data_IF_490618325974
#
_entry.id   IF_490618325974
#
_cell.length_a   1.000
_cell.length_b   1.000
_cell.length_c   1.000
_cell.angle_alpha   90.00
_cell.angle_beta   90.00
_cell.angle_gamma   90.00
#
_symmetry.space_group_name_H-M   'P 1'
#
loop_
_entity.id
_entity.type
_entity.pdbx_description
1 polymer ?
#
# COMPACT_ATOMS: atom_id res chain seq x y z
N UNK A 1 0.42 23.35 14.74
CA UNK A 1 -0.91 23.47 14.08
C UNK A 1 -1.06 22.50 12.68
N UNK A 2 -1.73 21.53 12.45
CA UNK A 2 -1.09 20.45 11.58
C UNK A 2 -1.93 21.48 9.98
N UNK A 3 -1.17 21.09 10.04
CA UNK A 3 -1.33 21.61 7.88
C UNK A 3 -2.32 20.49 7.25
N UNK A 4 -2.69 21.17 6.93
CA UNK A 4 -4.47 20.61 6.41
C UNK A 4 -3.68 20.23 4.67
N UNK A 5 -3.00 19.53 4.37
CA UNK A 5 -2.58 19.58 3.07
C UNK A 5 -3.94 19.14 2.24
N UNK A 6 -3.91 19.67 1.40
CA UNK A 6 -5.50 19.16 0.45
C UNK A 6 -4.66 18.34 -0.29
N UNK A 7 -5.17 17.30 -0.59
CA UNK A 7 -4.93 15.87 -1.08
C UNK A 7 -5.95 15.56 -2.20
N UNK A 8 -5.44 15.83 -3.26
CA UNK A 8 -6.27 15.14 -4.54
C UNK A 8 -5.76 14.21 -5.17
N UNK A 9 -6.98 12.79 -5.07
CA UNK A 9 -6.69 11.44 -5.98
C UNK A 9 -6.96 12.15 -7.74
N UNK A 10 -5.91 11.69 -8.50
CA UNK A 10 -6.74 11.68 -9.39
C UNK A 10 -6.14 10.53 -10.67
N UNK A 11 -6.89 9.68 -11.30
CA UNK A 11 -6.80 8.69 -11.88
C UNK A 11 -5.31 8.75 -12.86
N UNK A 12 -4.87 7.28 -13.08
CA UNK A 12 -3.43 7.47 -13.74
C UNK A 12 -3.75 7.04 -14.82
N UNK A 13 -3.27 8.44 -15.21
CA UNK A 13 -2.94 8.46 -16.94
C UNK A 13 -1.91 6.97 -17.49
N UNK A 14 -2.36 6.51 -18.61
CA UNK A 14 -1.58 5.20 -19.26
C UNK A 14 0.09 6.19 -19.59
N UNK A 15 -0.04 7.29 -20.27
CA UNK A 15 1.26 8.18 -19.94
C UNK A 15 2.08 8.66 -19.36
N UNK A 16 1.49 8.21 -17.89
CA UNK A 16 2.30 8.62 -16.73
C UNK A 16 2.60 7.20 -16.07
N UNK A 17 2.36 5.51 -16.88
CA UNK A 17 1.99 4.30 -16.24
C UNK A 17 3.45 4.66 -15.25
N UNK A 18 4.23 4.33 -16.51
CA UNK A 18 5.88 4.10 -16.54
C UNK A 18 6.65 5.02 -15.07
N UNK A 19 6.24 5.96 -14.78
CA UNK A 19 6.64 7.01 -14.17
C UNK A 19 6.29 6.47 -12.57
N UNK A 20 4.93 6.30 -12.37
CA UNK A 20 4.22 5.74 -11.07
C UNK A 20 4.95 4.42 -11.01
N UNK A 21 5.46 3.42 -11.66
CA UNK A 21 6.13 2.52 -11.62
C UNK A 21 7.50 2.85 -10.74
N UNK A 22 8.42 3.40 -11.22
CA UNK A 22 9.42 4.23 -10.88
C UNK A 22 9.71 4.69 -9.67
N UNK A 23 8.13 5.62 -9.44
CA UNK A 23 8.02 6.61 -8.61
C UNK A 23 7.37 5.51 -7.27
N UNK A 24 7.15 4.13 -7.52
CA UNK A 24 6.60 3.30 -6.26
C UNK A 24 8.20 2.79 -5.84
N UNK A 25 8.81 2.23 -6.72
CA UNK A 25 10.48 1.22 -6.69
C UNK A 25 10.39 2.42 -5.95
N UNK A 26 11.26 3.49 -5.70
CA UNK A 26 11.72 4.40 -5.35
C UNK A 26 11.51 4.88 -3.93
N UNK A 27 10.27 5.16 -3.81
CA UNK A 27 9.74 5.44 -2.44
C UNK A 27 9.62 3.82 -1.43
N UNK A 28 9.69 2.93 -1.26
CA UNK A 28 9.85 1.55 -1.43
C UNK A 28 11.40 1.44 -0.98
N UNK A 29 12.13 1.57 -2.05
CA UNK A 29 13.81 1.30 -1.69
C UNK A 29 14.07 2.08 -0.86
N UNK A 30 13.99 3.29 -0.82
CA UNK A 30 13.92 4.32 0.32
C UNK A 30 13.59 4.26 1.52
N UNK A 31 12.42 3.71 1.96
CA UNK A 31 11.94 3.44 3.13
C UNK A 31 12.44 2.43 3.32
N UNK A 32 13.15 1.17 3.36
CA UNK A 32 13.88 -0.34 3.56
C UNK A 32 15.24 0.17 3.77
N UNK A 33 16.12 1.08 2.80
CA UNK A 33 16.82 1.61 3.06
C UNK A 33 17.20 2.34 4.43
N UNK A 34 16.41 3.63 4.88
CA UNK A 34 16.22 4.03 5.95
C UNK A 34 16.34 3.24 7.11
N UNK A 35 15.04 2.04 7.34
CA UNK A 35 14.59 0.86 8.40
C UNK A 35 16.16 0.20 8.77
N UNK A 36 16.86 -0.12 7.43
CA UNK A 36 17.63 -1.00 7.56
C UNK A 36 19.10 -1.31 7.11
N UNK A 37 18.97 -0.47 6.50
CA UNK A 37 20.84 0.15 5.99
C UNK A 37 20.92 -0.48 4.26
N UNK A 38 22.14 -0.59 4.20
CA UNK A 38 22.71 -1.06 3.15
C UNK A 38 22.63 -2.99 3.00
N UNK A 39 22.58 -3.52 4.05
CA UNK A 39 22.66 -4.87 4.30
C UNK A 39 21.11 -5.53 4.84
N UNK A 40 20.56 -4.79 3.53
CA UNK A 40 18.84 -5.40 3.59
C UNK A 40 18.87 -7.01 2.71
N UNK A 41 19.05 -8.34 3.07
CA UNK A 41 18.22 -8.96 2.56
C UNK A 41 16.72 -8.89 1.62
N UNK A 42 16.25 -8.17 2.05
CA UNK A 42 14.74 -8.18 0.98
C UNK A 42 15.13 -7.36 0.32
N UNK A 43 15.99 -7.27 -0.89
CA UNK A 43 16.34 -6.70 -2.36
C UNK A 43 16.04 -7.78 -3.38
N UNK A 44 15.35 -7.72 -4.45
CA UNK A 44 15.43 -8.83 -5.35
C UNK A 44 16.76 -8.90 -6.40
N UNK A 45 16.43 -9.46 -7.13
CA UNK A 45 17.73 -9.75 -8.23
C UNK A 45 17.88 -8.79 -8.96
N UNK A 46 16.83 -7.48 -9.21
CA UNK A 46 17.39 -6.21 -9.54
C UNK A 46 17.60 -5.39 -8.48
N UNK A 47 17.73 -5.64 -7.22
CA UNK A 47 18.10 -4.47 -6.13
C UNK A 47 16.57 -4.08 -5.78
N UNK A 48 15.29 -4.36 -5.89
CA UNK A 48 14.17 -3.78 -5.91
C UNK A 48 13.63 -3.90 -4.69
N UNK A 49 12.69 -3.28 -3.58
CA UNK A 49 11.96 -4.08 -2.84
C UNK A 49 10.34 -4.77 -3.28
N UNK A 50 10.69 -4.33 -4.20
CA UNK A 50 9.12 -4.69 -4.79
C UNK A 50 9.38 -4.86 -6.52
N UNK A 51 9.04 -5.83 -6.90
CA UNK A 51 9.21 -6.35 -8.65
C UNK A 51 8.43 -5.21 -9.16
N UNK A 52 9.06 -4.83 -10.68
CA UNK A 52 8.18 -4.10 -10.94
C UNK A 52 6.65 -5.16 -11.62
N UNK A 53 7.16 -5.87 -11.89
CA UNK A 53 6.03 -7.12 -12.31
C UNK A 53 4.38 -7.25 -11.21
N UNK A 54 5.30 -7.08 -9.80
CA UNK A 54 3.84 -6.85 -8.83
C UNK A 54 3.19 -5.54 -8.86
N UNK A 55 3.83 -4.82 -9.34
CA UNK A 55 3.08 -2.91 -9.55
C UNK A 55 2.48 -3.09 -10.60
N UNK A 56 2.99 -3.59 -12.00
CA UNK A 56 1.87 -3.55 -13.03
C UNK A 56 0.70 -4.68 -13.06
N UNK A 57 0.80 -5.64 -11.98
CA UNK A 57 0.22 -6.59 -11.91
C UNK A 57 -1.09 -5.62 -10.93
N UNK A 58 -0.58 -4.86 -10.00
CA UNK A 58 -1.90 -4.07 -9.64
C UNK A 58 -2.46 -3.31 -10.23
N UNK A 59 -1.61 -2.69 -10.87
CA UNK A 59 -2.18 -1.63 -11.83
C UNK A 59 -3.46 -2.23 -12.57
N UNK A 60 -3.16 -2.87 -13.19
CA UNK A 60 -3.67 -4.05 -13.99
C UNK A 60 -5.25 -4.56 -13.77
N UNK A 61 -4.88 -4.97 -12.06
CA UNK A 61 -6.26 -5.76 -11.59
C UNK A 61 -7.04 -4.64 -10.78
N UNK A 62 -6.60 -3.41 -10.81
CA UNK A 62 -7.04 -2.73 -9.66
C UNK A 62 -7.05 -1.08 -10.54
N UNK A 63 -7.61 0.09 -9.60
CA UNK A 63 -7.63 1.10 -10.01
C UNK A 63 -6.57 2.35 -9.26
N UNK A 64 -5.93 2.76 -10.14
CA UNK A 64 -4.64 3.78 -9.90
C UNK A 64 -4.76 4.86 -9.60
N UNK A 65 -4.46 5.08 -8.79
CA UNK A 65 -4.53 6.87 -8.65
C UNK A 65 -3.08 7.66 -8.10
N UNK A 66 -2.80 8.69 -8.63
CA UNK A 66 -2.19 9.68 -8.59
C UNK A 66 -2.36 10.56 -7.44
N UNK A 67 -1.22 10.89 -6.63
CA UNK A 67 -1.70 11.74 -5.23
C UNK A 67 -1.19 13.04 -5.41
N UNK A 68 -2.25 13.43 -5.66
CA UNK A 68 -1.64 15.42 -5.53
C UNK A 68 -1.65 16.44 -4.40
N UNK A 69 -0.38 17.15 -4.31
CA UNK A 69 -0.99 18.14 -3.42
C UNK A 69 -0.62 19.65 -4.05
N UNK A 70 -1.58 20.23 -4.57
CA UNK A 70 -1.18 21.76 -5.11
C UNK A 70 -0.92 20.72 -6.60
N UNK A 71 0.06 21.23 -6.74
CA UNK A 71 0.14 20.86 -8.40
C UNK A 71 1.10 20.09 -8.61
N UNK A 72 1.95 19.14 -7.59
CA UNK A 72 2.56 18.41 -7.37
C UNK A 72 2.18 16.94 -7.19
N UNK A 73 2.95 16.01 -7.95
CA UNK A 73 2.25 14.67 -7.57
C UNK A 73 3.35 14.15 -6.55
N UNK A 74 2.95 13.83 -4.99
CA UNK A 74 3.77 13.65 -3.90
C UNK A 74 3.59 11.91 -3.77
N UNK A 75 2.91 10.92 -4.26
CA UNK A 75 2.77 9.50 -4.37
C UNK A 75 1.23 8.78 -5.22
N UNK A 76 1.41 8.12 -5.04
CA UNK A 76 0.39 6.76 -5.83
C UNK A 76 -0.14 5.93 -4.84
N UNK A 77 -1.55 5.78 -5.46
CA UNK A 77 -2.45 4.27 -4.78
C UNK A 77 -2.99 3.39 -5.84
N UNK A 78 -3.02 2.00 -4.97
CA UNK A 78 -3.70 1.07 -6.43
C UNK A 78 -4.68 0.62 -5.14
N UNK A 79 -5.88 0.37 -5.33
CA UNK A 79 -7.10 -0.24 -4.41
C UNK A 79 -7.90 -1.19 -5.35
N UNK A 80 -7.98 -2.02 -4.91
CA UNK A 80 -9.14 -3.03 -5.83
C UNK A 80 -10.71 -2.96 -5.09
N UNK A 81 -11.75 -3.11 -5.31
CA UNK A 81 -12.95 -3.22 -5.18
C UNK A 81 -13.93 -4.34 -5.39
N UNK A 82 -14.61 -4.69 -4.22
CA UNK A 82 -15.26 -5.88 -4.97
C UNK A 82 -16.85 -5.72 -4.07
N UNK A 83 -18.02 -5.16 -4.75
CA UNK A 83 -19.53 -5.37 -3.54
C UNK A 83 -18.94 -4.01 -2.14
N UNK A 84 -19.00 -4.46 -1.57
CA UNK A 84 -18.89 -3.28 -0.06
C UNK A 84 -17.36 -3.81 0.40
N UNK A 85 -16.47 -4.51 0.20
CA UNK A 85 -15.02 -5.11 0.29
C UNK A 85 -13.88 -4.32 -0.79
N UNK A 86 -13.20 -3.28 -0.07
CA UNK A 86 -11.77 -2.91 -0.81
C UNK A 86 -10.82 -3.54 0.15
N UNK A 87 -9.44 -3.08 -1.04
CA UNK A 87 -8.29 -3.97 -0.83
C UNK A 87 -7.22 -2.68 -1.20
N UNK A 88 -6.38 -2.12 -0.02
CA UNK A 88 -5.32 -1.38 -0.60
C UNK A 88 -4.04 -2.48 -1.00
N UNK A 89 -4.14 -2.19 -1.99
CA UNK A 89 -2.76 -2.68 -2.76
C UNK A 89 -1.37 -2.23 -2.47
N UNK A 90 -1.96 -0.81 -2.86
CA UNK A 90 -0.37 -0.28 -3.23
C UNK A 90 -0.49 1.24 -2.31
N UNK A 91 0.54 2.19 -1.28
CA UNK A 91 0.44 3.23 -1.41
C UNK A 91 1.66 3.14 -0.73
N UNK A 92 1.76 4.63 -1.54
CA UNK A 92 3.42 5.10 -1.36
C UNK A 92 3.33 6.84 -1.27
N UNK A 93 3.99 7.31 -0.82
CA UNK A 93 4.52 9.00 -0.61
C UNK A 93 5.76 9.17 -1.15
N UNK A 94 6.24 9.82 -1.93
CA UNK A 94 7.49 10.55 -2.45
C UNK A 94 8.33 10.55 -1.05
N UNK A 95 9.51 10.14 -0.99
CA UNK A 95 10.73 10.42 0.36
C UNK A 95 10.84 11.43 0.38
N UNK A 96 10.80 12.69 -0.31
CA UNK A 96 10.73 14.27 0.16
C UNK A 96 9.69 14.84 0.71
N UNK A 97 8.73 13.98 0.57
CA UNK A 97 6.88 14.88 1.26
C UNK A 97 6.85 13.60 2.49
N UNK A 98 7.94 12.87 2.83
CA UNK A 98 7.55 11.74 4.23
C UNK A 98 7.22 12.44 5.57
N UNK A 99 6.71 11.99 6.45
CA UNK A 99 6.38 12.64 8.01
C UNK A 99 5.51 14.06 7.31
N UNK A 100 5.14 14.33 6.54
CA UNK A 100 4.05 15.51 6.71
C UNK A 100 2.45 15.20 6.53
N UNK A 101 2.48 13.98 6.74
CA UNK A 101 0.93 13.12 7.32
C UNK A 101 0.58 12.85 5.74
N UNK A 102 1.13 13.17 4.50
CA UNK A 102 0.36 12.87 3.43
C UNK A 102 0.02 10.89 2.92
N UNK A 103 0.61 10.57 3.98
CA UNK A 103 -0.21 8.86 3.67
C UNK A 103 -1.31 8.89 4.08
N UNK A 104 -1.78 9.63 5.21
CA UNK A 104 -2.79 9.39 5.95
C UNK A 104 -3.77 10.71 5.31
N UNK A 105 -3.42 11.79 4.67
CA UNK A 105 -4.16 12.09 4.04
C UNK A 105 -4.89 11.87 2.57
N UNK A 106 -4.38 11.17 2.39
CA UNK A 106 -4.38 10.28 0.82
C UNK A 106 -5.37 8.62 1.38
N UNK A 107 -4.92 8.17 3.01
CA UNK A 107 -5.73 6.86 3.35
C UNK A 107 -7.48 8.02 3.55
N UNK A 108 -7.57 9.03 3.89
CA UNK A 108 -8.58 9.55 4.34
C UNK A 108 -9.67 9.72 3.14
N UNK A 109 -8.79 10.42 1.78
CA UNK A 109 -8.88 10.76 0.79
C UNK A 109 -10.06 9.31 0.13
N UNK A 110 -9.04 8.12 0.13
CA UNK A 110 -9.88 7.19 -0.09
C UNK A 110 -11.01 6.34 0.16
N UNK A 111 -11.38 6.66 1.79
CA UNK A 111 -12.90 5.92 2.20
C UNK A 111 -13.33 6.84 1.97
N UNK A 112 -13.38 8.80 1.69
CA UNK A 112 -14.10 9.16 1.58
C UNK A 112 -14.73 9.41 -0.10
N UNK A 113 -14.03 8.93 -1.11
CA UNK A 113 -13.94 8.50 -2.68
C UNK A 113 -14.67 7.27 -2.51
N UNK A 114 -14.63 6.16 -1.69
CA UNK A 114 -15.46 4.79 -1.85
C UNK A 114 -15.88 4.82 -0.31
N UNK A 115 -17.58 5.55 -0.45
CA UNK A 115 -18.53 5.67 1.18
C UNK A 115 -19.13 4.09 1.30
N UNK A 116 -19.33 3.45 0.32
CA UNK A 116 -20.01 2.43 0.03
C UNK A 116 -18.41 0.78 1.01
N UNK A 117 -17.87 1.34 0.95
CA UNK A 117 -16.75 0.26 1.22
C UNK A 117 -17.06 0.00 2.83
N UNK A 118 -17.67 -1.18 3.66
CA UNK A 118 -17.35 -1.90 4.80
C UNK A 118 -16.42 -2.18 5.37
N UNK A 119 -15.65 -2.92 4.24
CA UNK A 119 -14.57 -3.48 5.34
C UNK A 119 -13.15 -3.20 3.72
N UNK A 120 -12.12 -2.61 4.83
CA UNK A 120 -10.67 -2.45 3.96
C UNK A 120 -9.77 -3.75 4.46
N UNK A 121 -9.23 -4.13 3.39
CA UNK A 121 -7.87 -4.79 3.42
C UNK A 121 -6.69 -4.73 3.16
N UNK A 122 -5.54 -5.03 3.84
CA UNK A 122 -3.79 -4.47 3.35
C UNK A 122 -3.11 -5.34 3.62
N UNK A 123 -2.13 -6.07 2.86
CA UNK A 123 -1.04 -6.37 4.14
C UNK A 123 0.46 -5.56 3.81
N UNK A 124 1.06 -6.12 4.55
CA UNK A 124 2.68 -5.54 4.80
C UNK A 124 3.69 -6.56 5.37
N UNK A 125 5.03 -6.31 4.76
CA UNK A 125 5.77 -7.51 5.82
C UNK A 125 5.80 -7.40 7.06
N UNK A 126 6.41 -7.91 7.82
CA UNK A 126 5.55 -8.41 9.46
C UNK A 126 7.09 -7.44 9.93
N UNK A 127 8.50 -7.21 9.15
CA UNK A 127 9.11 -6.28 9.35
C UNK A 127 8.98 -5.08 8.97
N UNK A 128 8.70 -4.04 8.44
CA UNK A 128 8.00 -2.93 8.02
C UNK A 128 7.01 -2.62 8.94
N UNK A 129 7.94 -2.39 9.94
CA UNK A 129 7.43 -1.31 11.71
C UNK A 129 6.90 0.32 11.17
N UNK A 130 7.37 0.53 10.18
CA UNK A 130 6.48 2.00 9.73
C UNK A 130 5.40 2.17 9.02
N UNK A 131 5.06 0.99 8.47
CA UNK A 131 3.60 0.92 7.71
C UNK A 131 2.95 -0.22 8.26
N UNK A 132 3.68 -1.15 9.62
CA UNK A 132 2.84 -1.22 10.40
C UNK A 132 2.30 -0.17 11.78
N UNK A 133 3.00 0.57 12.06
CA UNK A 133 2.42 1.32 12.93
C UNK A 133 1.98 2.74 11.94
N UNK A 134 1.96 2.98 10.94
CA UNK A 134 1.06 3.37 10.08
C UNK A 134 -0.42 3.14 10.17
N UNK A 135 -0.66 1.81 9.58
CA UNK A 135 -2.05 1.27 9.13
C UNK A 135 -2.59 1.12 10.75
N UNK A 136 -2.03 0.58 11.96
CA UNK A 136 -2.41 0.37 13.21
C UNK A 136 -3.00 1.81 13.74
N UNK A 137 -1.49 2.56 14.13
CA UNK A 137 -1.96 3.74 14.55
C UNK A 137 -2.26 4.68 14.00
N UNK A 138 -2.36 4.90 12.77
CA UNK A 138 -2.36 6.34 12.01
C UNK A 138 -4.28 6.10 10.92
N UNK A 139 -4.43 4.91 10.56
CA UNK A 139 -5.50 4.59 9.92
C UNK A 139 -6.53 4.00 10.61
N UNK A 140 -6.31 3.54 11.64
CA UNK A 140 -7.18 2.54 12.70
C UNK A 140 -7.43 1.09 11.85
N UNK A 141 -6.70 0.38 11.37
CA UNK A 141 -6.46 -1.01 10.96
C UNK A 141 -6.23 -1.92 12.18
N UNK A 142 -6.22 -3.19 12.26
CA UNK A 142 -6.28 -4.02 12.99
C UNK A 142 -5.48 -5.18 12.27
N UNK A 143 -4.18 -5.96 13.01
CA UNK A 143 -3.89 -6.68 12.77
C UNK A 143 -4.95 -8.35 12.83
N UNK A 144 -4.61 -9.20 11.71
CA UNK A 144 -6.03 -9.97 11.52
C UNK A 144 -5.71 -11.26 11.72
N UNK A 145 -4.35 -11.77 11.09
CA UNK A 145 -3.74 -12.28 10.47
C UNK A 145 -2.44 -12.42 10.29
N UNK A 146 -1.18 -13.57 10.30
CA UNK A 146 -0.55 -13.65 10.27
C UNK A 146 0.20 -14.87 9.06
N UNK A 147 0.75 -14.35 8.00
CA UNK A 147 1.53 -15.65 7.05
C UNK A 147 2.76 -15.54 7.25
N UNK A 148 2.96 -16.86 6.90
CA UNK A 148 4.49 -17.80 6.93
C UNK A 148 4.27 -19.15 6.24
N UNK A 149 5.71 -19.46 6.48
CA UNK A 149 5.92 -20.86 6.38
C UNK A 149 4.56 -21.90 5.79
N UNK A 150 4.05 -22.43 7.39
CA UNK A 150 3.40 -22.87 7.95
C UNK A 150 1.70 -22.70 7.90
N UNK A 151 1.33 -21.09 7.25
CA UNK A 151 0.17 -20.49 6.87
C UNK A 151 0.22 -20.05 5.98
N UNK A 152 0.04 -20.27 5.22
CA UNK A 152 0.10 -19.41 3.71
C UNK A 152 -1.02 -18.68 3.39
N UNK A 153 -1.60 -17.73 2.79
CA UNK A 153 -2.36 -17.38 2.19
C UNK A 153 -3.10 -18.05 1.17
N UNK A 154 -4.53 -18.71 1.50
CA UNK A 154 -5.24 -19.68 0.41
C UNK A 154 -6.22 -18.71 -0.57
N UNK A 155 -5.93 -17.42 -0.61
CA UNK A 155 -6.96 -16.97 -1.36
C UNK A 155 -6.38 -15.53 -2.22
N UNK A 156 -5.05 -15.13 -1.90
CA UNK A 156 -4.55 -14.33 -2.81
C UNK A 156 -3.52 -14.72 -4.14
N UNK A 157 -4.46 -15.56 -4.89
CA UNK A 157 -3.77 -16.17 -5.94
C UNK A 157 -4.09 -15.33 -6.81
N UNK A 158 -4.26 -14.15 -7.31
CA UNK A 158 -4.34 -12.99 -8.32
C UNK A 158 -3.86 -11.90 -8.28
N UNK A 159 -2.91 -11.15 -7.44
CA UNK A 159 -2.29 -9.97 -7.33
C UNK A 159 -0.95 -10.67 -6.84
N UNK A 160 -0.62 -11.43 -6.02
CA UNK A 160 0.63 -11.04 -5.66
C UNK A 160 1.39 -12.88 -6.00
N UNK A 161 1.56 -13.44 -7.83
CA UNK A 161 2.57 -14.08 -7.97
C UNK A 161 3.71 -13.64 -7.42
N UNK A 162 4.19 -13.58 -5.65
CA UNK A 162 5.32 -13.94 -5.23
C UNK A 162 6.37 -14.98 -6.23
N UNK A 163 6.62 -14.53 -7.39
CA UNK A 163 7.92 -15.42 -8.19
C UNK A 163 8.26 -16.59 -6.87
N UNK A 164 7.83 -17.55 -7.40
CA UNK A 164 8.56 -19.24 -6.73
C UNK A 164 10.03 -19.22 -6.72
N UNK A 165 10.49 -17.66 -7.32
CA UNK A 165 12.13 -17.67 -6.90
C UNK A 165 12.37 -17.65 -5.19
N UNK A 166 12.02 -18.07 -4.79
CA UNK A 166 12.92 -18.00 -3.05
C UNK A 166 14.34 -18.29 -3.27
N UNK A 167 15.17 -17.62 -3.85
CA UNK A 167 16.25 -17.54 -3.33
C UNK A 167 16.45 -18.27 -1.69
N UNK A 168 17.53 -18.55 -0.85
CA UNK A 168 18.03 -18.79 0.75
C UNK A 168 16.70 -18.01 1.66
N UNK A 169 15.85 -17.63 1.07
CA UNK A 169 15.14 -16.90 2.43
C UNK A 169 13.36 -17.20 2.06
N UNK A 170 13.16 -17.92 2.57
CA UNK A 170 11.53 -18.57 3.16
C UNK A 170 10.29 -17.47 2.69
N UNK A 171 9.24 -17.65 2.64
CA UNK A 171 8.02 -17.38 2.17
C UNK A 171 8.21 -16.06 2.96
N UNK A 172 7.76 -14.50 2.44
CA UNK A 172 7.78 -13.56 3.07
C UNK A 172 6.76 -13.15 4.35
N UNK A 173 7.12 -13.57 5.17
CA UNK A 173 6.19 -12.98 6.47
C UNK A 173 5.21 -11.94 6.13
N UNK A 174 3.98 -12.05 6.26
CA UNK A 174 2.96 -10.65 5.97
C UNK A 174 1.90 -10.60 7.24
N UNK A 175 1.83 -9.04 7.45
CA UNK A 175 0.63 -9.39 8.41
C UNK A 175 -0.58 -8.72 7.28
N UNK A 176 -1.63 -9.29 7.55
CA UNK A 176 -2.96 -8.92 6.64
C UNK A 176 -3.53 -8.24 7.94
N UNK A 177 -3.92 -6.95 7.75
CA UNK A 177 -4.45 -6.02 8.17
C UNK A 177 -6.18 -5.93 7.91
N UNK A 178 -7.22 -5.56 8.31
CA UNK A 178 -8.30 -4.97 8.30
C UNK A 178 -8.94 -4.10 9.17
N UNK A 179 -9.89 -3.04 8.70
CA UNK A 179 -10.41 -2.34 8.85
C UNK A 179 -12.04 -2.17 8.53
N UNK A 180 -12.62 -1.64 9.62
CA UNK A 180 -14.43 -1.65 9.69
C UNK A 180 -14.53 -0.42 9.43
N UNK A 181 -15.27 -0.22 8.36
CA UNK A 181 -16.07 1.29 8.44
C UNK A 181 -17.66 1.16 9.32
N UNK A 182 -17.68 1.83 10.20
CA UNK A 182 -18.47 1.71 10.95
C UNK A 182 -19.37 3.03 10.32
N UNK A 183 -20.44 2.79 9.48
CA UNK A 183 -21.95 3.54 9.11
C UNK A 183 -22.37 3.86 10.23
N UNK A 184 -22.02 5.20 10.79
CA UNK A 184 -23.35 5.96 12.13
C UNK A 184 -24.48 5.21 11.50
N UNK A 185 -25.25 3.99 11.77
CA UNK A 185 -26.70 3.55 11.36
C UNK A 185 -27.64 4.93 12.66
N UNK A 186 -28.33 5.64 11.44
CA UNK A 186 -29.19 6.07 11.79
C UNK A 186 -30.93 5.06 12.41
N UNK A 187 -29.89 4.44 13.81
CA UNK A 187 -31.02 4.04 14.57
C UNK A 187 -32.46 4.74 14.33
N UNK A 188 -34.14 3.69 13.32
CA UNK A 188 -35.19 4.12 13.83
C UNK A 188 -35.73 3.33 14.47
#
# INVERSE_FOLDING_TARGET
MRENHQIELRALQPEDREQFIRDNQWAFKYGALQEFGLRDGHLDEDGEIISRQTIVGAIDAGVAYRIWSGDRIVGGVVIKTLDNHGWLDLLFVSPEEHSKGIGYAAWCAIEKLYPQIDIWETCTPYFEKRNIHFYVNRCGFHIVEFFHEYHQEQHASDVMDIDEHSGEHGPDEMFRFEKLIRHSGIDR
#
